data_IF_669363139416
#
_entry.id   IF_669363139416
#
_cell.length_a   1.000
_cell.length_b   1.000
_cell.length_c   1.000
_cell.angle_alpha   90.00
_cell.angle_beta   90.00
_cell.angle_gamma   90.00
#
_symmetry.space_group_name_H-M   'P 1'
#
loop_
_entity.id
_entity.type
_entity.pdbx_description
1 polymer ?
#
# COMPACT_ATOMS: atom_id res chain seq x y z
N UNK A 1 16.51 -11.66 -4.93
CA UNK A 1 16.95 -10.33 -3.85
C UNK A 1 17.86 -10.01 -3.90
N UNK A 2 18.03 -8.68 -4.12
CA UNK A 2 19.06 -7.61 -4.60
C UNK A 2 19.80 -7.03 -3.25
N UNK A 3 20.94 -8.56 -2.70
CA UNK A 3 21.48 -7.91 -1.57
C UNK A 3 22.75 -6.62 -1.58
N UNK A 4 22.15 -5.58 -0.81
CA UNK A 4 22.95 -4.80 -1.41
C UNK A 4 24.03 -4.23 -0.12
N UNK A 5 24.49 -5.37 0.76
CA UNK A 5 25.51 -5.63 1.37
C UNK A 5 25.81 -4.05 2.48
N UNK A 6 24.91 -3.58 2.72
CA UNK A 6 24.77 -2.12 3.58
C UNK A 6 24.74 -2.33 4.92
N UNK A 7 25.21 -2.80 6.17
CA UNK A 7 25.41 -2.89 7.54
C UNK A 7 24.67 -1.41 7.91
N UNK A 8 23.85 -1.41 8.71
CA UNK A 8 23.36 -0.28 9.87
C UNK A 8 23.35 -0.07 10.96
N UNK A 9 24.06 0.76 11.59
CA UNK A 9 23.62 0.18 13.45
C UNK A 9 22.39 0.68 13.95
N UNK A 10 21.30 0.34 14.94
CA UNK A 10 20.01 0.59 14.95
C UNK A 10 21.11 2.04 16.16
N UNK A 11 20.16 2.70 16.27
CA UNK A 11 20.51 3.96 17.34
C UNK A 11 19.33 3.85 18.71
N UNK A 12 19.86 5.00 19.50
CA UNK A 12 19.55 4.17 21.05
C UNK A 12 17.80 4.33 21.51
N UNK A 13 17.45 4.58 20.29
CA UNK A 13 15.96 4.45 20.18
C UNK A 13 15.63 3.22 18.95
N UNK A 14 15.86 2.82 18.75
CA UNK A 14 15.50 1.58 17.77
C UNK A 14 15.11 2.03 16.16
N UNK A 15 16.17 2.70 15.92
CA UNK A 15 15.97 3.71 15.09
C UNK A 15 16.76 3.02 14.13
N UNK A 16 16.63 2.89 12.70
CA UNK A 16 17.14 2.49 11.21
C UNK A 16 17.34 3.68 10.42
N UNK A 17 18.66 4.17 9.78
CA UNK A 17 18.44 4.98 8.77
C UNK A 17 18.48 4.35 7.72
N UNK A 18 17.58 4.30 6.78
CA UNK A 18 17.59 4.16 5.05
C UNK A 18 18.98 5.11 4.57
N UNK A 19 19.89 4.17 3.58
CA UNK A 19 20.82 5.40 3.32
C UNK A 19 20.20 6.09 1.72
N UNK A 20 20.98 6.72 1.61
CA UNK A 20 20.22 7.96 0.22
C UNK A 20 20.41 7.52 -0.81
N UNK A 21 21.15 6.58 -1.01
CA UNK A 21 20.99 5.84 -2.83
C UNK A 21 19.88 5.24 -2.75
N UNK A 22 19.28 4.23 -1.79
CA UNK A 22 18.29 3.89 -1.43
C UNK A 22 17.26 4.27 -1.97
N UNK A 23 16.96 5.70 -1.01
CA UNK A 23 16.10 6.54 -0.79
C UNK A 23 15.70 6.98 -2.34
N UNK A 24 16.89 7.44 -3.08
CA UNK A 24 16.71 8.15 -4.37
C UNK A 24 16.29 7.25 -5.62
N UNK A 25 16.93 6.08 -5.15
CA UNK A 25 16.37 4.65 -6.26
C UNK A 25 14.44 4.15 -5.67
N UNK A 26 14.48 4.43 -4.76
CA UNK A 26 12.80 3.92 -4.23
C UNK A 26 11.71 4.90 -4.01
N UNK A 27 12.83 6.29 -4.48
CA UNK A 27 11.73 7.76 -4.84
C UNK A 27 11.13 8.03 -3.30
N UNK A 28 11.65 7.91 -2.14
CA UNK A 28 11.15 7.53 -0.35
C UNK A 28 11.60 9.34 -0.21
N UNK A 29 11.17 9.99 -0.21
CA UNK A 29 10.77 11.54 0.11
C UNK A 29 10.71 11.83 1.73
N UNK A 30 11.04 12.61 2.22
CA UNK A 30 11.12 12.98 3.15
C UNK A 30 9.43 13.12 3.87
N UNK A 31 9.03 12.66 4.89
CA UNK A 31 7.76 12.19 4.84
C UNK A 31 7.09 11.13 4.35
N UNK A 32 7.74 10.82 3.22
CA UNK A 32 7.28 9.88 2.80
C UNK A 32 6.29 8.39 4.00
N UNK A 33 4.95 8.16 3.58
CA UNK A 33 4.64 6.95 4.29
C UNK A 33 5.26 5.86 3.91
N UNK A 34 5.94 5.07 4.96
CA UNK A 34 5.79 3.47 4.69
C UNK A 34 5.54 2.75 5.38
N UNK A 35 5.11 1.42 4.87
CA UNK A 35 4.21 0.15 5.40
C UNK A 35 5.81 -0.82 5.98
N UNK A 36 5.35 -0.86 7.07
CA UNK A 36 6.27 -2.50 7.85
C UNK A 36 5.69 -3.31 7.80
N UNK A 37 6.54 -4.54 7.73
CA UNK A 37 5.57 -6.34 7.08
C UNK A 37 6.58 -6.83 7.67
N UNK A 38 6.13 -7.78 8.82
CA UNK A 38 7.12 -8.81 9.25
C UNK A 38 7.14 -10.03 8.62
N UNK A 39 7.56 -11.25 8.32
CA UNK A 39 7.85 -12.33 7.57
C UNK A 39 9.03 -13.61 8.15
N UNK A 40 8.34 -13.82 9.17
CA UNK A 40 9.33 -14.92 10.19
C UNK A 40 10.32 -13.64 10.97
N UNK A 41 11.81 -14.06 10.41
CA UNK A 41 12.37 -13.22 10.72
C UNK A 41 13.15 -11.85 9.87
N UNK A 42 11.98 -11.73 9.45
CA UNK A 42 12.85 -10.39 8.43
C UNK A 42 11.64 -9.51 8.24
N UNK A 43 11.89 -7.99 8.44
CA UNK A 43 11.65 -6.89 8.26
C UNK A 43 11.62 -6.31 7.04
N UNK A 44 10.42 -6.00 6.61
CA UNK A 44 9.92 -5.74 4.73
C UNK A 44 9.39 -4.45 4.96
N UNK A 45 10.23 -3.77 4.51
CA UNK A 45 9.72 -2.16 4.46
C UNK A 45 9.22 -1.96 2.99
N UNK A 46 7.35 -1.47 2.41
CA UNK A 46 7.20 -1.00 1.59
C UNK A 46 7.21 0.24 1.28
N UNK A 47 6.44 0.81 -0.01
CA UNK A 47 6.17 2.25 0.32
C UNK A 47 4.79 2.02 0.50
N UNK A 48 4.11 3.19 1.33
CA UNK A 48 2.52 3.35 1.14
C UNK A 48 1.61 4.08 0.31
N UNK A 49 1.55 2.57 -0.69
CA UNK A 49 0.62 3.47 -1.46
C UNK A 49 -1.09 3.52 -1.03
N UNK A 50 -1.69 5.01 -0.80
CA UNK A 50 -2.82 5.32 -0.56
C UNK A 50 -3.50 4.43 -2.00
N UNK A 51 -3.07 4.33 -3.22
CA UNK A 51 -3.52 4.22 -4.72
C UNK A 51 -4.67 2.35 -4.11
N UNK A 52 -4.76 1.88 -2.93
CA UNK A 52 -5.53 0.62 -2.77
C UNK A 52 -6.78 0.82 -1.70
N UNK A 53 -6.89 2.68 -1.86
CA UNK A 53 -8.33 3.01 -0.98
C UNK A 53 -9.96 2.60 -1.51
N UNK A 54 -10.73 1.96 -1.11
CA UNK A 54 -12.07 1.55 -1.93
C UNK A 54 -12.62 3.12 -2.05
N UNK A 55 -12.54 3.32 -3.14
CA UNK A 55 -13.91 4.64 -3.17
C UNK A 55 -15.38 4.69 -2.50
N UNK A 56 -15.36 3.68 -1.81
CA UNK A 56 -16.76 3.51 -1.06
C UNK A 56 -16.56 3.43 0.22
N UNK A 57 -15.89 2.33 0.72
CA UNK A 57 -15.86 2.05 2.06
C UNK A 57 -14.74 2.54 2.88
N UNK A 58 -13.79 3.15 1.96
CA UNK A 58 -12.57 3.40 2.20
C UNK A 58 -11.35 2.85 2.70
N UNK A 59 -11.49 1.74 2.74
CA UNK A 59 -11.13 0.31 3.35
C UNK A 59 -10.10 0.00 1.97
N UNK A 60 -8.70 -0.06 2.95
CA UNK A 60 -7.32 -0.45 1.63
C UNK A 60 -7.05 -1.37 2.18
N UNK A 61 -7.07 -2.74 1.41
CA UNK A 61 -6.65 -4.05 1.40
C UNK A 61 -6.09 -4.58 0.12
N UNK A 62 -5.28 -5.63 0.59
CA UNK A 62 -4.86 -6.30 -0.90
C UNK A 62 -5.77 -6.83 -1.70
N UNK A 63 -6.64 -6.69 -1.29
CA UNK A 63 -8.41 -7.82 -1.96
C UNK A 63 -8.82 -6.58 -2.83
N UNK A 64 -8.36 -5.37 -2.53
CA UNK A 64 -9.21 -3.80 -3.84
C UNK A 64 -8.50 -4.54 -5.31
N UNK A 65 -10.15 -4.38 -5.88
CA UNK A 65 -9.94 -4.38 -7.47
C UNK A 65 -10.17 -3.21 -7.65
N UNK A 66 -9.55 -2.73 -9.25
CA UNK A 66 -9.27 -2.23 -10.00
C UNK A 66 -10.57 -1.64 -10.95
N UNK A 67 -11.22 -1.34 -11.30
CA UNK A 67 -12.20 -1.02 -12.33
C UNK A 67 -12.19 0.38 -13.30
N UNK A 68 -13.25 0.41 -14.34
CA UNK A 68 -13.20 1.32 -15.32
C UNK A 68 -11.61 1.63 -15.56
N UNK A 69 -11.14 0.97 -16.06
CA UNK A 69 -9.54 1.37 -16.75
C UNK A 69 -8.20 1.45 -15.68
N UNK A 70 -8.78 1.25 -14.21
CA UNK A 70 -8.05 1.45 -13.48
C UNK A 70 -8.31 2.95 -12.29
N UNK A 71 -9.31 3.82 -13.17
CA UNK A 71 -10.28 4.97 -12.66
C UNK A 71 -10.78 4.74 -10.90
N UNK A 72 -11.04 3.52 -10.59
CA UNK A 72 -12.08 2.93 -9.69
C UNK A 72 -11.00 2.29 -9.13
N UNK A 73 -11.36 2.23 -7.54
CA UNK A 73 -10.61 1.28 -6.97
C UNK A 73 -11.51 0.70 -5.70
N UNK A 74 -11.96 -0.23 -5.91
CA UNK A 74 -12.81 -1.01 -4.85
C UNK A 74 -12.51 -2.20 -3.91
N UNK A 75 -12.69 -1.88 -2.56
CA UNK A 75 -12.73 -3.76 -1.92
C UNK A 75 -14.15 -4.25 -2.28
N UNK A 76 -13.66 -5.51 -1.76
CA UNK A 76 -14.65 -6.92 -2.12
C UNK A 76 -16.40 -6.19 -1.61
N UNK A 77 -16.24 -5.82 -0.43
CA UNK A 77 -17.39 -5.03 0.57
C UNK A 77 -17.87 -3.72 -0.41
N UNK A 78 -17.37 -3.11 -0.99
CA UNK A 78 -17.68 -2.18 -1.78
C UNK A 78 -18.06 -2.23 -3.58
N UNK A 79 -17.85 -3.10 -3.52
CA UNK A 79 -17.97 -3.70 -5.26
C UNK A 79 -19.45 -4.34 -4.44
N UNK A 80 -19.93 -5.18 -4.00
CA UNK A 80 -21.17 -5.95 -3.73
C UNK A 80 -22.13 -4.48 -3.47
N UNK A 81 -21.89 -3.39 -2.59
CA UNK A 81 -22.84 -2.29 -2.27
C UNK A 81 -23.16 -1.84 -4.14
N UNK A 82 -21.97 -1.37 -4.85
CA UNK A 82 -22.30 -1.29 -5.85
C UNK A 82 -23.55 -1.97 -7.13
N UNK A 83 -22.68 -3.12 -6.79
CA UNK A 83 -24.00 -4.06 -7.77
C UNK A 83 -25.36 -4.16 -7.14
N UNK A 84 -25.47 -4.26 -6.25
CA UNK A 84 -26.93 -4.08 -5.63
C UNK A 84 -27.88 -2.98 -5.66
N UNK A 85 -26.66 -1.41 -5.83
CA UNK A 85 -27.46 -0.61 -6.34
C UNK A 85 -27.27 0.17 -7.54
N UNK A 86 -26.81 -0.71 -8.54
CA UNK A 86 -26.58 -0.23 -9.85
C UNK A 86 -28.20 -1.66 -10.53
N UNK A 87 -28.35 -2.65 -9.46
CA UNK A 87 -29.88 -3.03 -10.32
C UNK A 87 -30.94 -2.78 -9.96
N UNK A 88 -30.64 -2.21 -8.44
CA UNK A 88 -31.76 -1.23 -8.05
C UNK A 88 -32.41 0.01 -9.44
N UNK A 89 -31.21 0.70 -9.93
CA UNK A 89 -31.75 1.86 -10.55
C UNK A 89 -31.80 1.76 -11.70
N UNK A 90 -30.92 0.34 -12.59
CA UNK A 90 -30.76 0.56 -13.57
C UNK A 90 -31.90 -0.84 -14.45
N UNK A 91 -32.50 -1.58 -13.88
CA UNK A 91 -33.39 -2.27 -14.33
C UNK A 91 -35.03 -2.03 -13.81
N UNK A 92 -35.01 -0.30 -13.74
CA UNK A 92 -36.72 0.75 -13.98
C UNK A 92 -36.55 0.93 -15.25
#
# INVERSE_FOLDING_TARGET
MKSTGVMRKVDELGRVVIPKELRRTLAIQEKTPLEIYVEGEKIILKKYEANGACAITGEVTDKNISVADGKITLSPAGAELIIEELQKNLVK
#
